data_IF_850715505727
#
_entry.id   IF_850715505727
#
_cell.length_a   1.000
_cell.length_b   1.000
_cell.length_c   1.000
_cell.angle_alpha   90.00
_cell.angle_beta   90.00
_cell.angle_gamma   90.00
#
_symmetry.space_group_name_H-M   'P 1'
#
loop_
_entity.id
_entity.type
_entity.pdbx_description
1 polymer ?
#
# COMPACT_ATOMS: atom_id res chain seq x y z
N UNK A 1 4.47 -66.71 -42.40
CA UNK A 1 5.24 -66.69 -41.35
C UNK A 1 5.05 -64.96 -41.79
N UNK A 2 4.64 -64.07 -40.62
CA UNK A 2 4.86 -62.94 -40.31
C UNK A 2 4.64 -61.70 -41.48
N UNK A 3 4.35 -60.49 -40.90
CA UNK A 3 3.52 -60.00 -39.35
C UNK A 3 3.40 -58.51 -40.01
N UNK A 4 1.98 -57.81 -39.74
CA UNK A 4 1.70 -56.41 -39.43
C UNK A 4 2.79 -55.35 -39.26
N UNK A 5 2.77 -54.33 -39.57
CA UNK A 5 2.93 -53.23 -39.21
C UNK A 5 2.41 -51.80 -40.33
N UNK A 6 1.53 -51.41 -39.99
CA UNK A 6 0.92 -50.12 -39.30
C UNK A 6 1.48 -48.95 -39.40
N UNK A 7 0.98 -47.97 -40.02
CA UNK A 7 1.47 -46.21 -39.24
C UNK A 7 1.93 -45.66 -40.73
N UNK A 8 2.12 -44.47 -41.20
CA UNK A 8 0.83 -43.59 -40.87
C UNK A 8 0.75 -42.65 -41.76
N UNK A 9 -0.42 -41.50 -41.79
CA UNK A 9 -0.84 -40.56 -42.58
C UNK A 9 0.37 -39.12 -42.51
N UNK A 10 0.24 -38.59 -43.49
CA UNK A 10 0.94 -37.71 -43.82
C UNK A 10 0.23 -36.16 -43.06
N UNK A 11 -0.71 -36.01 -41.89
CA UNK A 11 -1.15 -35.08 -41.65
C UNK A 11 0.51 -33.84 -41.46
N UNK A 12 0.58 -32.59 -42.16
CA UNK A 12 1.06 -31.36 -42.28
C UNK A 12 0.80 -30.72 -40.88
N UNK A 13 1.74 -30.99 -39.81
CA UNK A 13 1.23 -29.97 -38.83
C UNK A 13 1.08 -28.72 -39.39
N UNK A 14 -0.36 -28.08 -38.99
CA UNK A 14 -0.75 -27.03 -38.70
C UNK A 14 -0.04 -25.71 -37.84
N UNK A 15 0.58 -25.26 -38.33
CA UNK A 15 1.47 -24.47 -37.22
C UNK A 15 0.21 -23.50 -36.74
N UNK A 16 -0.43 -24.36 -35.38
CA UNK A 16 -1.38 -22.81 -34.49
C UNK A 16 -1.13 -21.68 -34.00
N UNK A 17 0.05 -21.65 -34.30
CA UNK A 17 0.26 -20.46 -33.56
C UNK A 17 0.00 -18.97 -34.05
N UNK A 18 -0.94 -19.27 -35.36
CA UNK A 18 -1.12 -18.02 -36.00
C UNK A 18 -2.91 -17.52 -35.60
N UNK A 19 -3.50 -18.31 -34.99
CA UNK A 19 -4.99 -17.86 -34.62
C UNK A 19 -5.18 -17.48 -33.22
N UNK A 20 -4.40 -16.63 -32.42
CA UNK A 20 -5.38 -16.29 -30.62
C UNK A 20 -5.49 -15.05 -31.04
N UNK A 21 -6.13 -14.32 -32.24
CA UNK A 21 -6.80 -13.30 -32.03
C UNK A 21 -8.69 -13.15 -31.49
N UNK A 22 -8.90 -12.24 -30.37
CA UNK A 22 -9.77 -12.21 -29.63
C UNK A 22 -10.24 -13.13 -28.60
N UNK A 23 -10.30 -12.37 -27.15
CA UNK A 23 -10.79 -12.96 -26.18
C UNK A 23 -9.39 -13.59 -25.45
N UNK A 24 -8.23 -12.83 -25.10
CA UNK A 24 -7.76 -12.78 -23.65
C UNK A 24 -8.33 -11.81 -22.93
N UNK A 25 -8.71 -12.34 -21.84
CA UNK A 25 -9.17 -11.67 -20.54
C UNK A 25 -7.75 -10.52 -19.95
N UNK A 26 -8.13 -9.33 -20.03
CA UNK A 26 -7.41 -8.02 -19.80
C UNK A 26 -6.21 -8.69 -18.21
N UNK A 27 -7.12 -9.08 -17.78
CA UNK A 27 -7.18 -9.47 -16.04
C UNK A 27 -6.58 -10.74 -15.58
N UNK A 28 -5.59 -11.28 -15.17
CA UNK A 28 -5.37 -12.90 -14.35
C UNK A 28 -6.41 -12.68 -12.86
N UNK A 29 -6.77 -11.75 -12.35
CA UNK A 29 -8.14 -12.04 -11.52
C UNK A 29 -9.24 -10.56 -11.75
N UNK A 30 -10.09 -11.45 -10.90
CA UNK A 30 -11.04 -10.43 -11.10
C UNK A 30 -12.27 -10.88 -9.79
N UNK A 31 -12.89 -10.10 -9.08
CA UNK A 31 -13.57 -10.16 -7.76
C UNK A 31 -14.89 -10.46 -8.22
N UNK A 32 -15.71 -11.04 -7.58
CA UNK A 32 -17.23 -11.53 -7.57
C UNK A 32 -17.87 -10.34 -7.44
N UNK A 33 -18.54 -10.38 -8.56
CA UNK A 33 -19.64 -8.87 -8.87
C UNK A 33 -21.02 -9.52 -8.36
N UNK A 34 -21.95 -8.64 -8.00
CA UNK A 34 -21.48 -7.02 -7.90
C UNK A 34 -20.63 -6.72 -6.56
N UNK A 35 -19.93 -5.83 -6.58
CA UNK A 35 -18.82 -5.86 -5.31
C UNK A 35 -19.71 -5.05 -4.61
N UNK A 36 -19.99 -5.43 -2.97
CA UNK A 36 -20.93 -4.61 -2.34
C UNK A 36 -19.95 -3.86 -1.32
N UNK A 37 -20.50 -2.47 -1.54
CA UNK A 37 -20.23 -1.26 -0.53
C UNK A 37 -19.79 -1.54 0.45
N UNK A 38 -18.91 -0.57 0.89
CA UNK A 38 -18.64 -0.67 2.30
C UNK A 38 -20.02 -0.26 3.15
N UNK A 39 -20.66 -1.07 4.40
CA UNK A 39 -21.71 -0.25 4.85
C UNK A 39 -21.37 0.95 5.89
N UNK A 40 -20.14 1.64 6.11
CA UNK A 40 -19.71 2.73 6.33
C UNK A 40 -20.27 4.11 5.51
N UNK A 41 -20.13 3.87 3.94
CA UNK A 41 -20.34 4.94 3.37
C UNK A 41 -21.69 4.68 1.73
N UNK A 42 -22.32 3.58 2.96
CA UNK A 42 -24.13 3.55 2.11
C UNK A 42 -25.18 4.67 2.15
N UNK A 43 -25.91 4.81 1.56
CA UNK A 43 -26.78 5.73 1.44
C UNK A 43 -28.30 5.17 0.83
N UNK A 44 -29.15 4.66 1.79
CA UNK A 44 -29.26 5.78 2.89
C UNK A 44 -28.66 4.91 4.26
N UNK A 45 -27.88 5.69 5.50
CA UNK A 45 -26.93 5.66 6.52
C UNK A 45 -27.48 4.76 6.95
N UNK A 46 -26.66 3.23 7.57
CA UNK A 46 -27.00 2.26 8.56
C UNK A 46 -26.42 1.81 9.28
N UNK A 47 -26.29 3.20 10.38
CA UNK A 47 -25.21 2.86 11.91
C UNK A 47 -24.83 1.56 12.39
N UNK A 48 -25.96 0.73 12.32
CA UNK A 48 -25.92 -0.47 12.92
C UNK A 48 -24.94 -1.67 12.02
N UNK A 49 -25.05 -1.58 10.88
CA UNK A 49 -24.59 -2.39 9.77
C UNK A 49 -22.55 -2.06 9.74
N UNK A 50 -22.93 -0.10 9.92
CA UNK A 50 -21.69 0.01 10.33
C UNK A 50 -20.40 0.26 11.27
N UNK A 51 -21.49 0.19 12.47
CA UNK A 51 -20.69 -0.05 13.33
C UNK A 51 -19.56 -1.62 13.73
N UNK A 52 -20.96 -2.46 13.37
CA UNK A 52 -20.86 -4.27 12.78
C UNK A 52 -19.61 -4.28 11.89
N UNK A 53 -19.37 -3.39 11.05
CA UNK A 53 -18.57 -3.67 9.90
C UNK A 53 -17.17 -3.28 10.73
N UNK A 54 -17.31 -2.02 11.43
CA UNK A 54 -15.93 -1.41 12.03
C UNK A 54 -15.65 -2.16 13.17
N UNK A 55 -16.41 -3.04 13.79
CA UNK A 55 -15.80 -3.88 14.82
C UNK A 55 -15.66 -5.73 14.37
N UNK A 56 -15.89 -5.89 12.97
CA UNK A 56 -15.65 -7.05 12.31
C UNK A 56 -14.31 -7.24 12.16
N UNK A 57 -14.44 -8.82 11.99
CA UNK A 57 -12.77 -9.20 12.01
C UNK A 57 -12.02 -9.00 10.48
N UNK A 58 -12.88 -8.84 9.57
CA UNK A 58 -12.71 -8.11 8.26
C UNK A 58 -11.75 -6.84 8.51
N UNK A 59 -12.29 -6.08 9.05
CA UNK A 59 -12.05 -4.43 8.93
C UNK A 59 -10.53 -5.08 10.22
N UNK A 60 -10.91 -4.95 11.24
CA UNK A 60 -9.60 -4.84 12.24
C UNK A 60 -8.62 -6.05 11.98
N UNK A 61 -8.70 -7.15 11.28
CA UNK A 61 -7.51 -7.87 11.29
C UNK A 61 -6.95 -7.49 9.26
N UNK A 62 -7.61 -6.67 9.35
CA UNK A 62 -7.02 -6.30 7.53
C UNK A 62 -5.79 -5.14 8.16
N UNK A 63 -5.25 -4.27 7.12
CA UNK A 63 -4.18 -3.64 7.29
C UNK A 63 -4.01 -2.67 8.51
N UNK A 64 -5.30 -2.70 9.44
CA UNK A 64 -5.38 -1.65 10.48
C UNK A 64 -4.67 -2.45 11.50
N UNK A 65 -4.96 -3.65 12.24
CA UNK A 65 -4.41 -3.85 13.50
C UNK A 65 -2.56 -3.93 12.97
N UNK A 66 -2.19 -4.52 12.25
CA UNK A 66 -0.65 -4.73 11.41
C UNK A 66 -0.34 -3.02 11.42
N UNK A 67 -0.91 -2.56 10.85
CA UNK A 67 -0.13 -0.75 11.43
C UNK A 67 -0.39 -0.38 12.46
N UNK A 68 -1.62 -0.29 13.47
CA UNK A 68 -1.89 0.12 14.49
C UNK A 68 -0.77 -0.45 15.58
N UNK A 69 -0.09 -1.72 15.30
CA UNK A 69 1.13 -2.55 16.25
C UNK A 69 2.42 -2.15 15.87
N UNK A 70 2.45 -1.46 14.50
CA UNK A 70 3.67 -1.23 14.08
C UNK A 70 3.58 0.15 14.59
N UNK A 71 2.79 1.13 14.52
CA UNK A 71 2.94 2.27 15.33
C UNK A 71 3.14 2.11 16.93
N UNK A 72 2.57 1.23 17.53
CA UNK A 72 2.84 1.39 18.85
C UNK A 72 4.06 0.87 19.02
N UNK A 73 4.93 -0.38 18.43
CA UNK A 73 6.23 -0.60 18.37
C UNK A 73 7.36 0.74 17.84
N UNK A 74 6.55 1.19 17.27
CA UNK A 74 8.00 2.49 16.68
C UNK A 74 7.73 3.65 17.57
N UNK A 75 6.61 3.70 18.22
CA UNK A 75 6.56 4.86 19.38
C UNK A 75 7.12 4.24 20.59
N UNK A 76 6.47 2.82 20.81
CA UNK A 76 7.95 2.75 22.15
C UNK A 76 8.99 2.12 22.42
N UNK A 77 9.85 2.07 20.92
CA UNK A 77 10.70 1.70 20.84
C UNK A 77 11.87 2.38 20.29
N UNK A 78 11.48 2.95 18.69
CA UNK A 78 12.06 3.40 17.63
C UNK A 78 12.27 5.10 17.55
N UNK A 79 11.11 5.69 18.71
CA UNK A 79 11.02 6.88 18.50
C UNK A 79 12.55 7.86 19.44
N UNK A 80 12.88 8.75 18.37
CA UNK A 80 14.01 9.58 19.53
C UNK A 80 13.35 9.73 21.15
N UNK A 81 14.53 10.62 21.95
CA UNK A 81 13.33 10.67 23.52
C UNK A 81 12.64 12.20 22.74
N UNK A 82 11.38 12.59 23.77
CA UNK A 82 10.46 13.48 23.05
C UNK A 82 11.48 15.07 23.95
N UNK A 83 12.30 14.80 24.32
CA UNK A 83 12.85 15.96 25.18
C UNK A 83 13.90 16.21 24.33
N UNK A 84 14.55 15.47 23.29
CA UNK A 84 15.59 16.29 22.64
C UNK A 84 14.91 16.49 21.08
N UNK A 85 13.39 16.50 20.85
CA UNK A 85 13.04 16.87 19.54
C UNK A 85 12.43 18.35 19.83
N UNK A 86 12.79 18.97 21.24
CA UNK A 86 12.62 20.20 21.36
C UNK A 86 13.36 21.87 20.23
N UNK A 87 14.70 21.18 20.10
CA UNK A 87 15.18 21.64 19.10
C UNK A 87 15.82 21.00 18.05
N UNK A 88 15.70 21.65 16.98
CA UNK A 88 16.12 20.79 15.76
C UNK A 88 17.53 20.24 15.64
N UNK A 89 17.56 19.00 15.53
CA UNK A 89 19.16 18.78 15.85
C UNK A 89 19.55 17.49 14.31
N UNK A 90 20.27 17.62 13.61
CA UNK A 90 20.64 16.23 12.93
C UNK A 90 20.68 14.80 13.56
N UNK A 91 21.01 14.98 14.46
CA UNK A 91 21.20 13.96 15.67
C UNK A 91 19.91 12.70 15.44
N UNK A 92 18.88 13.39 16.01
CA UNK A 92 17.66 12.99 15.88
C UNK A 92 16.63 12.89 14.77
N UNK A 93 17.07 13.60 13.75
CA UNK A 93 16.46 13.74 12.34
C UNK A 93 16.77 12.76 11.53
N UNK A 94 18.23 12.25 11.64
CA UNK A 94 18.71 11.39 10.89
C UNK A 94 18.25 9.88 11.32
N UNK A 95 18.55 9.69 12.92
CA UNK A 95 17.97 8.40 13.34
C UNK A 95 16.65 8.04 12.92
N UNK A 96 15.57 9.18 13.00
CA UNK A 96 13.90 9.04 12.41
C UNK A 96 14.05 8.37 10.45
N UNK A 97 15.17 9.70 9.94
CA UNK A 97 14.94 9.14 8.58
C UNK A 97 15.84 7.51 8.09
N UNK A 98 16.65 7.57 9.18
CA UNK A 98 17.45 6.16 8.70
C UNK A 98 16.33 5.19 9.48
N UNK A 99 15.86 5.17 10.26
CA UNK A 99 14.21 4.21 10.58
C UNK A 99 13.13 4.30 9.28
N UNK A 100 12.83 5.19 9.34
CA UNK A 100 11.59 5.44 8.09
C UNK A 100 12.21 4.36 7.14
N UNK A 101 13.32 5.11 6.83
CA UNK A 101 14.02 3.91 5.11
C UNK A 101 14.21 2.39 5.70
N UNK A 102 14.81 2.12 7.01
CA UNK A 102 14.75 0.86 6.83
C UNK A 102 13.29 -0.43 7.36
N UNK A 103 12.41 0.31 7.95
CA UNK A 103 11.16 0.36 7.87
C UNK A 103 10.66 -0.15 6.37
N UNK A 104 10.65 0.69 5.48
CA UNK A 104 10.01 1.00 4.24
C UNK A 104 10.64 -0.38 3.21
N UNK A 105 12.22 -0.43 3.47
CA UNK A 105 12.73 -0.85 2.66
C UNK A 105 12.44 -2.57 2.93
N UNK A 106 12.40 -2.40 4.91
CA UNK A 106 12.10 -3.99 5.06
C UNK A 106 10.62 -4.49 4.46
N UNK A 107 9.50 -3.52 4.75
CA UNK A 107 8.29 -4.00 4.62
C UNK A 107 7.75 -3.96 3.20
N UNK A 108 8.29 -2.88 2.26
CA UNK A 108 8.08 -2.72 1.04
C UNK A 108 8.84 -3.23 -0.09
N UNK A 109 10.50 -3.63 0.58
CA UNK A 109 11.28 -4.61 -0.18
C UNK A 109 10.84 -6.01 -0.11
N UNK A 110 10.36 -6.22 1.14
CA UNK A 110 10.05 -7.53 1.68
C UNK A 110 8.72 -8.23 0.68
N UNK A 111 7.56 -7.29 0.92
CA UNK A 111 6.23 -7.49 -0.03
C UNK A 111 6.81 -7.62 -1.69
N UNK A 112 7.74 -6.88 -1.64
CA UNK A 112 8.12 -6.41 -3.57
C UNK A 112 8.66 -7.87 -3.82
N UNK A 113 10.33 -8.73 -3.06
CA UNK A 113 10.31 -9.84 -3.28
C UNK A 113 9.92 -11.24 -3.02
N UNK A 114 8.79 -10.89 -1.74
CA UNK A 114 7.70 -11.54 -2.10
C UNK A 114 6.64 -12.13 -3.21
N UNK A 115 6.28 -10.81 -3.51
CA UNK A 115 5.39 -11.16 -5.25
C UNK A 115 5.84 -11.09 -6.44
N UNK A 116 7.41 -10.67 -6.81
CA UNK A 116 7.73 -10.09 -8.22
C UNK A 116 8.96 -11.11 -8.51
N UNK A 117 9.96 -11.32 -7.63
CA UNK A 117 11.39 -12.11 -7.00
C UNK A 117 11.19 -12.89 -6.87
N UNK A 118 10.37 -13.89 -5.76
CA UNK A 118 9.68 -14.70 -5.42
C UNK A 118 8.34 -15.99 -6.38
N UNK A 119 7.53 -14.91 -6.38
CA UNK A 119 6.82 -14.68 -7.41
C UNK A 119 5.30 -15.90 -6.60
N UNK A 120 5.78 -15.77 -4.94
CA UNK A 120 5.05 -17.05 -3.95
C UNK A 120 3.68 -16.62 -3.75
N UNK A 121 2.67 -15.73 -4.28
CA UNK A 121 1.10 -15.49 -4.87
C UNK A 121 0.94 -15.88 -6.53
N UNK A 122 2.04 -16.02 -7.28
CA UNK A 122 2.17 -16.16 -8.82
C UNK A 122 0.84 -15.43 -9.14
N UNK A 123 0.10 -15.51 -9.99
CA UNK A 123 -0.92 -14.53 -10.45
C UNK A 123 -2.17 -14.75 -9.81
N UNK A 124 -2.64 -15.27 -8.96
CA UNK A 124 -3.66 -15.69 -8.70
C UNK A 124 -4.58 -14.73 -7.88
N UNK A 125 -4.33 -13.78 -7.50
CA UNK A 125 -4.81 -12.33 -7.04
C UNK A 125 -4.37 -11.59 -7.56
N UNK A 126 -3.37 -11.35 -8.59
CA UNK A 126 -2.90 -10.24 -9.81
C UNK A 126 -3.65 -9.90 -10.83
N UNK A 127 -4.81 -8.73 -10.43
CA UNK A 127 -5.48 -7.84 -11.49
C UNK A 127 -4.06 -8.07 -12.57
N UNK A 128 -3.58 -7.28 -13.19
CA UNK A 128 -3.07 -6.84 -14.65
C UNK A 128 -1.96 -8.11 -15.03
N UNK A 129 -2.27 -8.14 -16.06
CA UNK A 129 -1.19 -9.89 -16.52
C UNK A 129 0.12 -8.56 -16.54
N UNK A 130 0.13 -7.44 -16.98
CA UNK A 130 1.43 -6.45 -17.19
C UNK A 130 2.47 -7.13 -16.45
N UNK A 131 4.20 -7.05 -17.18
CA UNK A 131 4.73 -7.13 -16.47
C UNK A 131 5.74 -5.75 -15.76
N UNK A 132 6.24 -5.78 -14.94
CA UNK A 132 7.26 -4.57 -14.77
C UNK A 132 8.50 -3.88 -15.69
N UNK A 133 7.76 -2.85 -16.07
CA UNK A 133 8.48 -2.44 -17.21
C UNK A 133 10.10 -2.33 -17.15
N UNK A 134 10.36 -2.49 -18.16
CA UNK A 134 12.02 -2.70 -18.32
C UNK A 134 12.68 -2.36 -19.34
N UNK A 135 13.39 -1.37 -19.83
CA UNK A 135 14.44 -0.69 -20.87
C UNK A 135 12.74 0.56 -21.66
N UNK A 136 12.00 1.04 -20.71
CA UNK A 136 11.11 1.82 -21.06
C UNK A 136 11.35 3.42 -20.87
N UNK A 137 11.95 4.28 -21.68
CA UNK A 137 11.92 5.78 -21.74
C UNK A 137 11.52 6.56 -20.75
N UNK A 138 9.85 5.73 -19.91
CA UNK A 138 9.04 6.39 -19.62
C UNK A 138 9.25 6.92 -17.98
N UNK A 139 10.74 5.70 -17.75
CA UNK A 139 11.10 5.70 -16.84
C UNK A 139 12.60 6.88 -16.36
N UNK A 140 12.82 6.76 -15.74
CA UNK A 140 14.47 7.77 -15.22
C UNK A 140 15.59 6.75 -15.48
N UNK A 141 15.91 5.69 -15.05
CA UNK A 141 16.44 4.59 -14.77
C UNK A 141 16.28 3.67 -16.23
N UNK A 142 15.31 3.43 -16.66
CA UNK A 142 14.70 3.15 -18.27
C UNK A 142 14.26 1.61 -17.44
N UNK A 143 14.05 1.33 -16.04
CA UNK A 143 13.84 0.12 -15.28
C UNK A 143 12.82 1.00 -14.04
N UNK A 144 11.39 0.31 -13.83
CA UNK A 144 10.51 0.70 -13.29
C UNK A 144 10.50 0.13 -11.73
N UNK A 145 11.45 -1.17 -11.22
CA UNK A 145 11.40 -1.01 -10.11
C UNK A 145 12.77 -0.28 -9.80
N UNK A 146 13.81 0.06 -10.32
CA UNK A 146 14.87 1.06 -10.24
C UNK A 146 14.21 3.01 -9.45
N UNK A 147 13.38 3.03 -10.16
CA UNK A 147 12.42 4.07 -10.29
C UNK A 147 11.64 4.60 -9.35
N UNK A 148 10.88 3.32 -9.01
CA UNK A 148 9.95 3.27 -7.63
C UNK A 148 11.03 3.73 -6.75
N UNK A 149 11.93 2.55 -6.62
CA UNK A 149 12.89 2.71 -5.26
C UNK A 149 13.75 3.84 -4.89
N UNK A 150 13.92 4.54 -6.17
CA UNK A 150 14.93 5.84 -5.82
C UNK A 150 13.65 6.99 -5.52
N UNK A 151 12.46 6.73 -6.32
CA UNK A 151 11.81 8.15 -5.49
C UNK A 151 11.15 7.72 -4.73
N UNK A 152 10.69 6.23 -4.11
CA UNK A 152 9.91 6.23 -2.84
C UNK A 152 11.43 6.41 -1.53
N UNK A 153 12.20 6.55 -1.99
CA UNK A 153 13.44 6.47 -0.77
C UNK A 153 13.75 7.64 -0.58
N UNK A 154 14.27 8.47 -1.62
CA UNK A 154 14.67 9.73 -2.05
C UNK A 154 13.21 10.50 -1.74
N UNK A 155 12.49 10.42 -2.29
CA UNK A 155 11.02 11.64 -2.28
C UNK A 155 10.27 11.22 -0.86
N UNK A 156 9.71 9.94 -1.02
CA UNK A 156 8.84 10.04 -0.26
C UNK A 156 9.09 9.58 1.25
N UNK A 157 9.90 8.99 1.21
CA UNK A 157 10.38 8.47 3.03
C UNK A 157 10.90 10.19 3.46
N UNK A 158 11.58 11.05 2.85
CA UNK A 158 11.90 11.98 3.14
C UNK A 158 10.87 13.04 3.16
N UNK A 159 9.67 13.04 2.58
CA UNK A 159 8.43 14.26 2.93
C UNK A 159 7.72 13.54 3.71
N UNK A 160 7.66 12.24 4.29
CA UNK A 160 6.88 11.25 5.39
C UNK A 160 7.87 11.60 6.58
N UNK A 161 9.33 11.85 6.63
CA UNK A 161 10.23 11.85 7.98
C UNK A 161 9.98 13.37 8.12
N UNK A 162 10.07 14.45 7.20
CA UNK A 162 9.71 15.58 7.54
C UNK A 162 8.47 15.92 8.32
N UNK A 163 7.20 15.53 7.43
CA UNK A 163 5.94 15.49 8.82
C UNK A 163 6.61 15.03 10.05
N UNK A 164 6.75 14.14 10.51
CA UNK A 164 7.10 13.06 11.41
C UNK A 164 8.05 14.17 12.26
N UNK A 165 9.33 14.56 11.91
CA UNK A 165 10.22 15.61 12.14
C UNK A 165 9.24 16.66 12.80
N UNK A 166 8.75 17.73 12.19
CA UNK A 166 7.75 18.82 12.45
C UNK A 166 6.08 18.14 13.39
N UNK A 167 5.87 17.08 13.59
CA UNK A 167 4.83 16.44 14.57
C UNK A 167 5.53 16.77 15.88
N UNK A 168 6.81 15.78 15.66
CA UNK A 168 7.67 15.85 16.74
C UNK A 168 8.02 16.82 17.34
N UNK A 169 8.43 17.39 17.06
CA UNK A 169 9.06 18.69 17.07
C UNK A 169 7.89 19.72 17.84
N UNK A 170 6.54 20.01 17.33
CA UNK A 170 5.07 20.77 17.80
C UNK A 170 4.81 19.86 19.06
N UNK A 171 4.94 18.67 19.25
CA UNK A 171 4.74 17.79 20.73
C UNK A 171 5.50 18.60 21.75
N UNK A 172 7.11 18.37 21.63
CA UNK A 172 8.07 18.82 22.45
C UNK A 172 7.90 20.31 23.20
N UNK A 173 7.24 20.93 22.00
CA UNK A 173 7.13 22.68 22.20
C UNK A 173 5.85 22.92 22.97
N UNK A 174 5.09 21.63 22.82
CA UNK A 174 3.18 21.89 23.75
C UNK A 174 2.63 22.60 22.44
N UNK A 175 3.36 22.60 21.22
CA UNK A 175 2.44 23.12 20.13
C UNK A 175 1.09 22.74 19.75
N UNK A 176 1.09 21.59 20.03
CA UNK A 176 0.02 20.65 19.64
C UNK A 176 -0.96 20.98 20.63
N UNK A 177 -2.57 21.03 19.80
CA UNK A 177 -3.79 21.28 20.51
C UNK A 177 -4.10 19.97 21.75
N UNK A 178 -4.62 20.99 22.54
CA UNK A 178 -4.69 20.23 24.50
C UNK A 178 -5.44 18.57 23.90
N UNK A 179 -6.29 18.28 23.06
CA UNK A 179 -6.77 17.24 22.92
C UNK A 179 -5.63 15.50 22.51
N UNK A 180 -4.93 16.32 22.04
CA UNK A 180 -3.62 14.85 21.35
C UNK A 180 -3.01 13.98 22.70
N UNK A 181 -3.24 15.15 23.90
CA UNK A 181 -2.82 13.98 24.66
C UNK A 181 -3.22 13.16 25.49
N UNK A 182 -3.13 11.86 25.34
CA UNK A 182 -3.73 10.36 25.31
C UNK A 182 -4.49 10.41 26.82
N UNK A 183 -3.12 10.24 27.72
CA UNK A 183 -3.09 10.78 29.35
C UNK A 183 -4.70 11.65 29.38
N UNK A 184 -4.93 12.41 29.52
CA UNK A 184 -5.50 14.11 29.73
C UNK A 184 -7.20 13.89 29.05
N UNK A 185 -6.91 13.81 27.23
CA UNK A 185 -8.25 13.13 26.61
C UNK A 185 -8.54 11.91 26.16
N UNK A 186 -8.29 11.11 26.52
CA UNK A 186 -8.47 9.68 26.09
C UNK A 186 -9.62 8.93 25.01
N UNK A 187 -10.72 9.71 25.64
CA UNK A 187 -11.84 9.90 24.79
C UNK A 187 -11.22 10.84 22.95
N UNK A 188 -11.32 12.10 22.97
CA UNK A 188 -10.77 12.64 21.69
C UNK A 188 -9.84 11.89 21.27
N UNK A 189 -8.38 11.26 21.91
CA UNK A 189 -7.49 10.85 21.03
C UNK A 189 -7.99 9.33 20.02
N UNK A 190 -9.13 8.26 21.05
CA UNK A 190 -9.51 7.56 20.29
C UNK A 190 -10.86 8.03 19.30
N UNK A 191 -11.21 8.93 19.34
CA UNK A 191 -12.32 9.37 18.22
C UNK A 191 -11.62 9.91 17.18
N UNK A 192 -10.43 10.99 16.90
CA UNK A 192 -8.99 11.10 16.00
C UNK A 192 -8.92 9.76 15.29
N UNK A 193 -8.54 8.33 16.37
CA UNK A 193 -8.10 7.61 15.45
C UNK A 193 -8.97 6.93 15.18
N UNK A 194 -10.61 6.93 14.82
CA UNK A 194 -11.51 6.57 14.30
C UNK A 194 -11.42 7.63 13.43
N UNK A 195 -11.35 8.58 13.29
CA UNK A 195 -11.74 9.50 12.23
C UNK A 195 -10.32 9.66 11.28
N UNK A 196 -9.35 9.37 11.48
CA UNK A 196 -8.11 9.02 10.01
C UNK A 196 -8.89 8.34 8.88
N UNK A 197 -9.15 6.99 8.88
CA UNK A 197 -9.59 6.34 7.47
C UNK A 197 -10.92 7.84 6.71
N UNK A 198 -11.71 8.15 7.43
CA UNK A 198 -12.80 8.89 7.05
C UNK A 198 -11.74 10.20 5.86
N UNK A 199 -10.63 10.52 7.01
CA UNK A 199 -10.73 11.81 6.78
C UNK A 199 -9.34 11.85 5.68
N UNK A 200 -9.01 10.25 5.97
CA UNK A 200 -8.00 9.93 4.42
C UNK A 200 -8.57 9.86 3.48
N UNK A 201 -10.03 9.40 3.06
CA UNK A 201 -11.01 8.88 1.95
C UNK A 201 -11.67 10.35 1.68
N UNK A 202 -11.38 11.52 2.26
CA UNK A 202 -12.07 12.31 1.95
C UNK A 202 -10.61 13.19 1.01
N UNK A 203 -9.49 13.05 1.96
CA UNK A 203 -8.01 13.65 1.36
C UNK A 203 -7.89 13.28 0.12
N UNK A 204 -8.04 11.83 -0.44
CA UNK A 204 -7.78 11.34 -1.22
C UNK A 204 -8.75 11.54 -2.44
N UNK A 205 -10.08 11.89 -2.05
CA UNK A 205 -10.87 12.68 -3.35
C UNK A 205 -10.91 13.22 -3.42
N UNK A 206 -10.38 14.53 -2.97
CA UNK A 206 -10.11 16.02 -3.02
C UNK A 206 -8.83 16.36 -3.96
N UNK A 207 -7.75 15.44 -3.66
CA UNK A 207 -6.49 15.61 -4.32
C UNK A 207 -6.37 14.87 -5.30
N UNK A 208 -7.33 13.98 -5.73
CA UNK A 208 -7.42 12.93 -6.65
C UNK A 208 -8.36 13.80 -8.14
N UNK A 209 -9.55 14.37 -7.19
CA UNK A 209 -10.17 15.34 -8.41
C UNK A 209 -9.18 16.53 -8.64
N UNK A 210 -8.63 17.24 -8.07
CA UNK A 210 -7.68 18.31 -8.11
C UNK A 210 -6.46 17.72 -9.44
N UNK A 211 -5.54 16.85 -9.38
CA UNK A 211 -5.16 16.17 -10.05
C UNK A 211 -5.52 15.99 -11.42
N UNK A 212 -6.63 15.71 -11.91
CA UNK A 212 -7.49 14.97 -12.86
C UNK A 212 -8.24 16.33 -13.37
N UNK A 213 -8.47 17.52 -12.50
CA UNK A 213 -8.72 19.14 -13.03
C UNK A 213 -8.16 19.70 -14.33
N UNK A 214 -9.05 19.40 -15.35
CA UNK A 214 -8.03 19.66 -16.83
C UNK A 214 -7.71 21.25 -16.49
N UNK A 215 -6.87 21.80 -17.00
CA UNK A 215 -6.37 23.32 -17.95
C UNK A 215 -6.94 23.99 -17.65
#
# INVERSE_FOLDING_TARGET
MTSDSLEGSMASAINTDGIAGQNKSSWNYQPLLPIEGVPVFVWPPRPVAAIKYLLSRAYLFSVVMPFGLFALITWAYLQPAITRCATFEFSWIAQMYLRNLMLFVLIVGGLHLYFFTFKRQGKQLKFSGQALGRDDRKFFARDQVWDNVFWSCVSGVTLWTAYEVFFMWSYANELLPFYLDWREHPVWFVLILFAIPFWDSIHFYFIHRLLHWKP
#
